data_IF_284292909081
#
_entry.id   IF_284292909081
#
_cell.length_a   1.000
_cell.length_b   1.000
_cell.length_c   1.000
_cell.angle_alpha   90.00
_cell.angle_beta   90.00
_cell.angle_gamma   90.00
#
_symmetry.space_group_name_H-M   'P 1'
#
loop_
_entity.id
_entity.type
_entity.pdbx_description
1 polymer ?
#
# COMPACT_ATOMS: atom_id res chain seq x y z
N UNK A 1 -13.83 -9.75 -6.97
CA UNK A 1 -13.95 -8.17 -7.26
C UNK A 1 -14.31 -7.22 -6.46
N UNK A 2 -15.27 -7.34 -5.90
CA UNK A 2 -15.68 -6.86 -4.35
C UNK A 2 -15.02 -6.03 -3.65
N UNK A 3 -14.28 -6.82 -2.96
CA UNK A 3 -13.60 -6.49 -1.68
C UNK A 3 -12.60 -5.22 -1.81
N UNK A 4 -11.41 -5.62 -3.17
CA UNK A 4 -10.35 -4.70 -3.24
C UNK A 4 -11.59 -3.50 -4.12
N UNK A 5 -12.47 -3.20 -4.84
CA UNK A 5 -13.24 -1.59 -4.41
C UNK A 5 -13.38 -1.16 -3.22
N UNK A 6 -13.85 -2.26 -2.22
CA UNK A 6 -14.24 -1.74 -0.81
C UNK A 6 -13.03 -0.92 0.19
N UNK A 7 -11.83 -2.14 -0.72
CA UNK A 7 -10.83 -1.71 0.57
C UNK A 7 -9.99 -0.06 -0.02
N UNK A 8 -10.30 -0.10 -1.66
CA UNK A 8 -10.05 1.52 -2.48
C UNK A 8 -10.88 2.11 -1.99
N UNK A 9 -12.39 2.26 -1.50
CA UNK A 9 -12.53 3.33 -1.24
C UNK A 9 -12.68 3.69 -0.06
N UNK A 10 -12.26 2.73 0.98
CA UNK A 10 -12.19 2.81 2.55
C UNK A 10 -10.75 3.64 2.14
N UNK A 11 -9.88 3.62 1.80
CA UNK A 11 -8.31 4.39 1.55
C UNK A 11 -8.86 5.39 0.77
N UNK A 12 -10.13 5.89 0.08
CA UNK A 12 -10.03 7.07 -0.37
C UNK A 12 -9.18 7.59 -1.90
N UNK A 13 -8.98 5.78 -2.48
CA UNK A 13 -8.18 5.94 -3.53
C UNK A 13 -9.19 5.48 -4.66
N UNK A 14 -8.74 5.51 -6.09
CA UNK A 14 -10.00 5.47 -7.48
C UNK A 14 -9.79 4.02 -7.25
N UNK A 15 -10.44 3.48 -7.91
CA UNK A 15 -10.94 2.05 -8.50
C UNK A 15 -9.95 1.67 -9.24
N UNK A 16 -9.34 2.41 -10.00
CA UNK A 16 -8.10 2.56 -11.25
C UNK A 16 -6.74 2.21 -10.70
N UNK A 17 -6.66 2.73 -9.18
CA UNK A 17 -5.37 2.60 -8.50
C UNK A 17 -4.88 0.90 -8.24
N UNK A 18 -3.80 1.07 -8.64
CA UNK A 18 -3.01 -0.13 -8.96
C UNK A 18 -3.52 -1.40 -7.39
N UNK A 19 -3.96 -2.36 -7.73
CA UNK A 19 -3.97 -3.38 -6.93
C UNK A 19 -2.89 -3.74 -5.68
N UNK A 20 -1.80 -3.20 -5.71
CA UNK A 20 -0.80 -3.66 -4.65
C UNK A 20 -0.67 -2.80 -3.60
N UNK A 21 -1.16 -1.58 -4.30
CA UNK A 21 -0.98 -0.31 -3.51
C UNK A 21 -2.01 -0.72 -1.99
N UNK A 22 -3.28 -0.63 -2.15
CA UNK A 22 -4.30 -1.59 -1.61
C UNK A 22 -3.92 -2.38 -0.24
N UNK A 23 -3.08 -3.37 -0.44
CA UNK A 23 -2.93 -4.11 0.05
C UNK A 23 -1.87 -3.91 0.78
N UNK A 24 -0.52 -3.00 0.38
CA UNK A 24 0.49 -2.07 1.18
C UNK A 24 0.09 -1.21 2.15
N UNK A 25 -0.90 -0.53 1.55
CA UNK A 25 -1.21 1.02 2.34
C UNK A 25 -2.18 0.35 3.81
N UNK A 26 -2.71 -0.74 3.38
CA UNK A 26 -3.91 -1.39 4.85
C UNK A 26 -3.31 -2.56 5.38
N UNK A 27 -2.26 -3.58 4.75
CA UNK A 27 -1.57 -4.19 5.67
C UNK A 27 -2.78 -5.32 5.37
N UNK A 28 -3.17 -5.75 4.34
CA UNK A 28 -4.04 -7.09 4.20
C UNK A 28 -3.82 -7.74 3.18
N UNK A 29 -4.32 -9.00 3.05
CA UNK A 29 -3.77 -10.04 1.99
C UNK A 29 -4.81 -10.27 1.07
N UNK A 30 -4.66 -10.36 0.13
CA UNK A 30 -6.04 -11.22 -0.80
C UNK A 30 -7.07 -11.75 -0.08
N UNK A 31 -8.29 -12.16 -0.85
CA UNK A 31 -9.22 -12.85 0.01
C UNK A 31 -8.74 -14.47 -0.02
N UNK A 32 -7.94 -15.03 -1.26
CA UNK A 32 -7.35 -16.26 -1.48
C UNK A 32 -6.76 -16.59 -0.62
N UNK A 33 -6.07 -15.43 0.66
CA UNK A 33 -5.02 -15.96 1.62
C UNK A 33 -5.77 -15.96 3.17
N UNK A 34 -6.69 -15.43 2.78
CA UNK A 34 -7.89 -15.45 3.83
C UNK A 34 -8.16 -17.10 3.79
N UNK A 35 -8.75 -17.64 3.11
CA UNK A 35 -9.36 -19.12 2.43
C UNK A 35 -8.15 -19.93 2.51
N UNK A 36 -7.22 -19.36 2.46
CA UNK A 36 -6.65 -20.69 2.65
C UNK A 36 -5.96 -20.59 3.96
N UNK A 37 -5.97 -20.00 4.44
CA UNK A 37 -5.69 -20.13 6.14
C UNK A 37 -6.42 -20.99 6.76
N UNK A 38 -7.84 -20.46 6.69
CA UNK A 38 -8.95 -21.12 6.73
C UNK A 38 -8.83 -22.61 6.31
N UNK A 39 -9.02 -23.05 5.22
CA UNK A 39 -8.61 -24.37 5.08
C UNK A 39 -7.59 -24.98 5.44
N UNK A 40 -6.43 -24.03 6.01
CA UNK A 40 -5.04 -24.90 6.31
C UNK A 40 -5.30 -25.02 8.32
N UNK A 41 -6.07 -23.79 8.91
CA UNK A 41 -6.63 -24.15 9.79
C UNK A 41 -7.69 -25.57 10.44
N UNK A 42 -8.21 -25.22 9.48
CA UNK A 42 -9.39 -26.35 9.27
C UNK A 42 -8.37 -27.68 9.81
N UNK A 43 -7.66 -27.93 8.67
CA UNK A 43 -6.87 -29.12 8.46
C UNK A 43 -5.90 -29.51 9.45
N UNK A 44 -5.38 -28.55 9.92
CA UNK A 44 -4.39 -28.93 11.54
C UNK A 44 -5.29 -28.89 12.59
N UNK A 45 -6.92 -28.80 12.28
CA UNK A 45 -7.58 -29.34 13.55
C UNK A 45 -7.95 -30.63 13.36
N UNK A 46 -8.46 -31.60 12.18
CA UNK A 46 -8.40 -32.74 11.55
C UNK A 46 -7.08 -33.54 11.78
N UNK A 47 -5.74 -33.34 11.57
CA UNK A 47 -4.51 -34.03 11.28
C UNK A 47 -4.24 -34.28 13.18
N UNK A 48 -4.89 -33.31 14.27
CA UNK A 48 -5.08 -32.99 15.70
C UNK A 48 -5.61 -34.20 16.63
N UNK A 49 -6.98 -34.94 15.45
CA UNK A 49 -7.55 -35.85 15.57
C UNK A 49 -7.18 -37.13 16.05
N UNK A 50 -8.07 -37.93 17.22
CA UNK A 50 -7.60 -39.65 16.85
C UNK A 50 -7.38 -40.48 15.83
N UNK A 51 -7.10 -41.49 15.47
CA UNK A 51 -6.82 -42.26 14.61
C UNK A 51 -7.85 -42.95 14.12
N UNK A 52 -8.92 -42.68 15.13
CA UNK A 52 -10.23 -43.90 15.21
C UNK A 52 -11.39 -42.81 14.63
N UNK A 53 -10.66 -40.94 14.70
CA UNK A 53 -11.99 -40.18 14.06
C UNK A 53 -12.20 -40.36 13.00
N UNK A 54 -13.63 -39.91 12.11
CA UNK A 54 -14.11 -40.44 11.14
C UNK A 54 -13.44 -39.44 10.05
N UNK A 55 -13.54 -38.22 10.43
CA UNK A 55 -12.43 -37.41 9.91
C UNK A 55 -11.30 -36.98 9.49
N UNK A 56 -10.00 -37.72 10.25
CA UNK A 56 -8.77 -37.97 9.91
C UNK A 56 -8.96 -39.54 9.19
N UNK A 57 -9.36 -40.21 9.45
CA UNK A 57 -9.55 -41.56 8.30
C UNK A 57 -10.45 -41.26 6.90
N UNK A 58 -10.83 -40.54 6.93
CA UNK A 58 -11.34 -39.91 5.86
C UNK A 58 -10.42 -39.04 4.88
N UNK A 59 -9.96 -37.71 5.63
CA UNK A 59 -8.52 -37.06 5.37
C UNK A 59 -7.64 -38.23 4.58
N UNK A 60 -7.01 -39.31 5.51
CA UNK A 60 -5.93 -40.49 4.99
C UNK A 60 -6.31 -41.05 3.61
N UNK A 61 -7.64 -41.70 3.58
CA UNK A 61 -8.48 -41.93 2.50
C UNK A 61 -8.14 -41.09 1.52
N UNK A 62 -8.89 -39.93 1.34
CA UNK A 62 -8.83 -38.96 0.47
C UNK A 62 -7.45 -39.06 -0.37
N UNK A 63 -6.41 -38.24 0.36
CA UNK A 63 -5.40 -37.99 -0.03
C UNK A 63 -4.23 -38.85 -0.56
N UNK A 64 -5.06 -40.44 0.08
CA UNK A 64 -4.24 -41.52 -0.81
C UNK A 64 -4.62 -41.81 -2.18
N UNK A 65 -5.99 -41.55 -2.33
CA UNK A 65 -6.75 -41.98 -3.67
C UNK A 65 -6.27 -40.94 -4.98
N UNK A 66 -6.91 -39.49 -4.26
CA UNK A 66 -6.97 -38.49 -5.14
C UNK A 66 -5.50 -37.17 -5.48
N UNK A 67 -4.32 -37.75 -4.66
CA UNK A 67 -3.53 -37.57 -5.15
C UNK A 67 -3.28 -35.49 -5.40
N UNK A 68 -2.68 -35.08 -6.62
CA UNK A 68 -3.22 -33.87 -6.54
C UNK A 68 -3.95 -33.67 -8.14
N UNK A 69 -4.45 -34.59 -8.19
CA UNK A 69 -5.69 -34.30 -9.66
C UNK A 69 -7.13 -34.39 -9.63
N UNK A 70 -7.58 -34.70 -8.12
CA UNK A 70 -8.86 -34.56 -8.05
C UNK A 70 -9.35 -32.86 -7.44
N UNK A 71 -10.85 -32.74 -8.08
CA UNK A 71 -11.74 -31.82 -7.44
C UNK A 71 -11.83 -31.74 -5.63
N UNK A 72 -11.85 -32.72 -5.07
CA UNK A 72 -11.77 -32.42 -3.87
C UNK A 72 -11.37 -31.44 -3.36
N UNK A 73 -11.90 -31.26 -2.12
CA UNK A 73 -11.01 -30.62 -1.06
C UNK A 73 -9.57 -30.66 -0.28
N UNK A 74 -9.14 -31.82 -0.28
CA UNK A 74 -8.18 -32.69 0.14
C UNK A 74 -7.25 -32.17 -0.83
N UNK A 75 -7.66 -32.39 -2.42
CA UNK A 75 -6.46 -31.89 -3.85
C UNK A 75 -6.24 -30.62 -3.62
N UNK A 76 -7.37 -30.02 -3.62
CA UNK A 76 -7.18 -28.37 -3.33
C UNK A 76 -6.09 -28.11 -2.06
N UNK A 77 -5.97 -28.93 -0.91
CA UNK A 77 -5.13 -28.47 0.08
C UNK A 77 -3.67 -29.00 -0.06
N UNK A 78 -3.84 -30.07 -1.11
CA UNK A 78 -2.07 -30.43 -1.27
C UNK A 78 -1.50 -29.38 -2.62
N UNK A 79 -2.57 -28.44 -3.41
CA UNK A 79 -2.32 -27.36 -3.91
C UNK A 79 -1.65 -26.10 -3.02
N UNK A 80 -2.74 -26.02 -1.94
CA UNK A 80 -1.78 -25.06 -0.92
C UNK A 80 -0.87 -24.93 -0.35
N UNK A 81 -0.71 -26.29 0.30
CA UNK A 81 0.55 -26.48 0.73
C UNK A 81 1.25 -26.25 -0.53
N UNK A 82 1.56 -26.95 -1.31
CA UNK A 82 2.43 -27.25 -2.44
C UNK A 82 2.77 -25.40 -2.64
N UNK A 83 1.91 -24.62 -2.72
CA UNK A 83 2.07 -23.53 -2.98
C UNK A 83 2.82 -22.43 -2.12
N UNK A 84 2.95 -22.97 -0.46
CA UNK A 84 3.08 -22.01 0.20
C UNK A 84 4.67 -22.72 1.11
N UNK A 85 4.90 -23.85 0.01
CA UNK A 85 5.83 -24.26 0.68
C UNK A 85 6.06 -25.20 1.88
N UNK A 86 5.04 -25.54 2.55
CA UNK A 86 4.55 -26.12 3.50
C UNK A 86 4.78 -28.01 2.97
N UNK A 87 4.89 -28.69 4.44
CA UNK A 87 5.06 -30.26 4.33
C UNK A 87 3.85 -31.05 3.44
N UNK A 88 3.98 -31.96 3.13
CA UNK A 88 2.85 -32.54 2.35
C UNK A 88 1.39 -33.12 3.10
N UNK A 89 0.44 -32.36 3.27
CA UNK A 89 -0.32 -32.92 4.25
C UNK A 89 -0.51 -34.42 4.91
N UNK A 90 -0.25 -35.75 3.90
CA UNK A 90 0.27 -36.90 4.10
C UNK A 90 1.01 -37.21 5.45
N UNK A 91 2.47 -36.12 5.03
CA UNK A 91 2.93 -36.33 6.78
C UNK A 91 2.45 -34.97 7.63
N UNK A 92 1.71 -34.08 7.40
CA UNK A 92 1.24 -33.66 8.36
C UNK A 92 0.21 -33.98 9.20
N UNK A 93 -0.57 -35.08 8.40
CA UNK A 93 -1.47 -36.29 8.89
C UNK A 93 -0.69 -37.34 10.09
N UNK A 94 0.30 -37.55 9.58
CA UNK A 94 1.42 -38.76 10.02
C UNK A 94 1.58 -38.33 11.43
N UNK A 95 2.65 -37.19 11.09
CA UNK A 95 3.52 -36.38 12.14
C UNK A 95 2.91 -35.35 12.87
N UNK A 96 1.64 -35.04 13.51
CA UNK A 96 1.06 -33.77 13.45
C UNK A 96 2.02 -32.91 14.74
N UNK A 97 2.20 -31.70 14.13
CA UNK A 97 2.95 -30.22 15.03
C UNK A 97 1.64 -30.39 15.87
N UNK A 98 1.79 -29.74 17.18
CA UNK A 98 0.92 -28.74 18.14
C UNK A 98 -0.15 -27.44 17.60
N UNK A 99 -0.98 -27.64 17.48
CA UNK A 99 -1.86 -26.42 17.15
C UNK A 99 -1.22 -25.01 17.21
N UNK A 100 -0.98 -24.74 17.64
CA UNK A 100 0.11 -23.20 17.76
C UNK A 100 1.20 -22.78 17.16
N UNK A 101 2.20 -24.18 16.81
CA UNK A 101 3.16 -24.51 15.88
C UNK A 101 2.51 -24.46 14.55
N UNK A 102 1.06 -25.17 14.29
CA UNK A 102 0.97 -25.41 12.90
C UNK A 102 0.14 -24.12 12.48
N UNK A 103 -0.53 -22.74 13.12
CA UNK A 103 -1.28 -21.68 13.50
C UNK A 103 0.23 -20.86 13.01
N UNK A 104 1.16 -20.74 13.60
CA UNK A 104 2.40 -20.03 13.37
C UNK A 104 2.75 -20.56 11.87
N UNK A 105 3.19 -21.45 11.96
CA UNK A 105 3.93 -22.29 10.74
C UNK A 105 3.15 -21.65 9.23
N UNK A 106 1.77 -22.14 9.29
CA UNK A 106 0.79 -21.66 8.15
C UNK A 106 1.29 -20.16 7.68
N UNK A 107 0.68 -19.24 9.31
CA UNK A 107 0.41 -17.70 8.75
C UNK A 107 1.97 -17.07 8.15
N UNK A 108 3.16 -17.57 8.63
CA UNK A 108 4.66 -17.01 8.44
C UNK A 108 4.37 -17.76 6.76
N UNK A 109 4.09 -18.72 6.81
CA UNK A 109 5.08 -19.12 5.27
C UNK A 109 3.70 -18.50 3.91
N UNK A 110 2.12 -18.49 4.59
CA UNK A 110 1.31 -17.46 3.51
C UNK A 110 1.73 -15.74 3.82
N UNK A 111 1.91 -15.69 4.94
CA UNK A 111 2.29 -14.36 4.65
C UNK A 111 3.56 -14.26 3.68
N UNK A 112 4.74 -14.76 4.11
CA UNK A 112 6.26 -14.69 3.42
C UNK A 112 5.83 -14.46 2.11
N UNK A 113 4.91 -15.56 1.31
CA UNK A 113 4.54 -15.85 0.01
C UNK A 113 3.61 -14.97 -0.50
N UNK A 114 2.65 -14.28 0.22
CA UNK A 114 1.73 -12.76 -0.34
C UNK A 114 2.49 -11.70 -0.36
N UNK A 115 3.16 -11.50 1.04
CA UNK A 115 4.31 -10.15 0.92
C UNK A 115 5.53 -10.02 -0.42
N UNK A 116 6.39 -11.61 -0.46
CA UNK A 116 6.67 -11.28 -1.88
C UNK A 116 6.45 -10.62 -2.83
N UNK A 117 4.74 -12.03 -2.97
CA UNK A 117 4.09 -11.50 -4.55
C UNK A 117 3.33 -10.00 -4.57
N UNK A 118 3.29 -9.70 -3.33
CA UNK A 118 2.76 -8.00 -3.51
C UNK A 118 3.62 -6.98 -3.58
N UNK A 119 4.76 -7.70 -3.46
CA UNK A 119 5.70 -6.60 -3.25
C UNK A 119 6.25 -6.34 -4.86
N UNK A 120 6.92 -7.51 -5.50
CA UNK A 120 7.29 -7.90 -6.98
C UNK A 120 6.37 -7.06 -7.87
N UNK A 121 4.60 -7.50 -7.40
CA UNK A 121 3.59 -6.51 -8.44
C UNK A 121 3.83 -5.32 -8.41
N UNK A 122 3.92 -4.70 -6.73
CA UNK A 122 3.90 -2.99 -6.87
C UNK A 122 5.29 -2.72 -7.60
N UNK A 123 6.49 -3.02 -7.82
CA UNK A 123 7.83 -2.92 -8.24
C UNK A 123 7.21 -2.74 -10.10
N UNK A 124 6.50 -2.76 -10.39
CA UNK A 124 5.68 -3.18 -11.87
C UNK A 124 5.09 -1.79 -12.17
N UNK A 125 4.45 -1.26 -11.79
CA UNK A 125 3.72 0.09 -11.74
C UNK A 125 4.96 1.02 -11.23
N UNK A 126 5.17 2.12 -11.86
CA UNK A 126 5.79 3.40 -12.09
C UNK A 126 4.94 4.38 -11.13
N UNK A 127 3.68 4.30 -11.23
CA UNK A 127 2.51 4.79 -10.09
C UNK A 127 2.74 5.00 -8.68
N UNK A 128 3.37 4.07 -8.61
CA UNK A 128 4.25 3.50 -6.79
C UNK A 128 5.24 3.53 -6.75
N UNK A 129 6.56 4.29 -7.58
CA UNK A 129 7.59 4.54 -7.19
C UNK A 129 7.79 4.98 -6.04
N UNK A 130 7.01 5.75 -5.24
CA UNK A 130 7.10 6.78 -4.24
C UNK A 130 6.18 6.15 -2.90
N UNK A 131 5.65 4.86 -3.15
CA UNK A 131 5.46 4.10 -2.21
C UNK A 131 6.12 3.43 -1.67
N UNK A 132 6.67 3.13 -0.20
CA UNK A 132 7.58 2.10 0.63
C UNK A 132 6.99 0.84 0.88
N UNK A 133 7.31 0.21 -0.43
CA UNK A 133 7.01 -1.07 -0.76
C UNK A 133 7.67 -2.18 -0.23
N UNK A 134 9.08 -2.24 0.50
CA UNK A 134 10.01 -2.50 1.45
C UNK A 134 8.94 -2.49 2.50
N UNK A 135 8.36 -2.06 2.99
CA UNK A 135 7.63 -1.79 4.63
C UNK A 135 6.38 -2.55 4.34
N UNK A 136 5.46 -3.12 3.35
CA UNK A 136 4.83 -4.00 3.66
C UNK A 136 5.11 -5.13 4.35
N UNK A 137 4.39 -5.39 5.58
CA UNK A 137 4.00 -6.66 6.04
C UNK A 137 2.73 -6.95 6.91
N UNK A 138 2.22 -8.30 6.01
CA UNK A 138 0.97 -8.82 6.03
C UNK A 138 0.37 -8.24 7.79
N UNK A 139 -1.02 -7.91 7.82
CA UNK A 139 -1.07 -7.65 9.10
C UNK A 139 -0.96 -6.40 10.24
N UNK A 140 0.02 -5.63 8.91
CA UNK A 140 0.29 -4.39 9.92
C UNK A 140 0.16 -3.04 8.73
N UNK A 141 -0.70 -2.17 9.37
CA UNK A 141 -0.96 -0.86 8.64
C UNK A 141 0.08 -0.09 8.25
N UNK A 142 0.10 0.35 6.78
CA UNK A 142 1.25 1.46 6.33
C UNK A 142 1.41 2.24 7.25
N UNK A 143 2.54 2.96 7.88
CA UNK A 143 2.91 4.00 8.62
C UNK A 143 2.37 4.98 7.93
N UNK A 144 2.14 5.51 6.59
CA UNK A 144 1.60 6.74 6.05
C UNK A 144 -0.31 6.68 6.58
N UNK A 145 -1.06 5.84 6.53
CA UNK A 145 -2.06 5.56 7.41
C UNK A 145 -1.83 5.73 8.56
N UNK A 146 -1.42 5.71 9.48
CA UNK A 146 -1.30 5.25 11.14
C UNK A 146 -1.47 6.96 11.38
N UNK A 147 -3.34 7.01 11.59
CA UNK A 147 -3.35 8.31 12.60
C UNK A 147 -2.76 8.15 14.34
N UNK A 148 -2.45 8.79 14.99
CA UNK A 148 -2.02 8.71 16.10
C UNK A 148 -3.16 9.35 17.25
N UNK A 149 -3.33 8.61 18.26
CA UNK A 149 -4.43 9.24 19.45
C UNK A 149 -4.80 10.77 19.64
N UNK A 150 -3.45 11.36 19.65
CA UNK A 150 -3.18 12.79 19.05
C UNK A 150 -3.47 13.54 18.46
N UNK A 151 -3.66 12.73 16.88
CA UNK A 151 -4.04 13.49 16.13
C UNK A 151 -5.68 12.75 14.98
N UNK A 152 -6.02 12.49 16.04
CA UNK A 152 -7.48 12.28 15.71
C UNK A 152 -8.31 13.51 15.23
N UNK A 153 -8.07 14.41 15.56
CA UNK A 153 -8.38 15.87 14.83
C UNK A 153 -8.93 15.62 13.32
N UNK A 154 -10.58 15.60 13.26
CA UNK A 154 -11.09 15.61 11.93
C UNK A 154 -9.85 16.19 10.75
N UNK A 155 -9.02 17.35 11.02
CA UNK A 155 -8.25 17.55 10.34
C UNK A 155 -7.40 17.06 9.73
N UNK A 156 -6.33 16.18 10.40
CA UNK A 156 -5.50 15.00 10.06
C UNK A 156 -6.10 13.67 8.94
N UNK A 157 -7.73 13.20 9.25
CA UNK A 157 -8.32 12.66 8.40
C UNK A 157 -8.80 13.57 7.27
N UNK A 158 -9.03 14.23 7.01
CA UNK A 158 -9.12 14.69 6.00
C UNK A 158 -7.82 15.21 4.63
N UNK A 159 -6.83 15.50 5.67
CA UNK A 159 -5.23 15.56 4.75
C UNK A 159 -5.14 13.94 4.16
N UNK A 160 -5.55 12.93 4.51
CA UNK A 160 -4.73 11.56 4.22
C UNK A 160 -4.76 10.91 2.75
N UNK A 161 -6.76 11.37 2.54
CA UNK A 161 -6.79 11.44 0.68
C UNK A 161 -6.12 11.84 -0.15
N UNK A 162 -6.10 13.25 0.22
CA UNK A 162 -5.09 13.64 -0.92
C UNK A 162 -2.89 13.20 -0.92
N UNK A 163 -2.66 12.93 0.29
CA UNK A 163 -1.36 12.17 0.52
C UNK A 163 -1.68 10.81 -0.47
N UNK A 164 -2.38 10.33 -0.10
CA UNK A 164 -2.67 8.94 -0.64
C UNK A 164 -3.03 8.94 -1.94
N UNK A 165 -3.62 9.31 -2.42
CA UNK A 165 -3.94 9.88 -4.02
C UNK A 165 -2.91 10.21 -4.74
N UNK A 166 -1.79 10.94 -4.11
CA UNK A 166 -0.07 11.43 -4.53
C UNK A 166 0.64 10.30 -4.34
N UNK A 167 0.66 9.44 -3.41
CA UNK A 167 1.94 8.61 -3.54
C UNK A 167 1.67 7.44 -4.09
N UNK A 168 -0.05 7.07 -4.41
CA UNK A 168 -0.54 6.12 -5.36
C UNK A 168 -0.42 6.54 -6.97
N UNK A 169 0.02 7.67 -7.44
CA UNK A 169 -0.22 8.01 -8.67
C UNK A 169 -1.37 8.49 -9.20
N UNK A 170 -2.26 8.52 -8.71
CA UNK A 170 -3.75 9.15 -8.97
C UNK A 170 -4.48 9.80 -8.58
N UNK A 171 -3.45 11.34 -8.08
CA UNK A 171 -3.64 12.66 -7.92
C UNK A 171 -4.11 13.17 -9.25
N UNK A 172 -4.52 13.66 -9.99
CA UNK A 172 -5.42 14.17 -11.10
C UNK A 172 -4.45 15.57 -11.50
N UNK A 173 -3.28 15.02 -11.89
CA UNK A 173 -2.50 15.93 -12.50
C UNK A 173 -2.57 15.86 -14.26
N UNK A 174 -2.14 17.31 -14.82
CA UNK A 174 -2.04 17.57 -15.99
C UNK A 174 -1.17 16.57 -17.02
N UNK A 175 -0.12 16.44 -16.68
CA UNK A 175 0.71 15.01 -16.84
C UNK A 175 -0.02 14.25 -17.03
N UNK A 176 -0.61 13.58 -15.86
CA UNK A 176 -1.71 12.21 -15.61
C UNK A 176 -2.53 12.23 -16.53
N UNK A 177 -3.71 13.48 -16.45
CA UNK A 177 -3.92 13.44 -17.64
C UNK A 177 -3.94 13.01 -19.40
N UNK A 178 -3.01 13.54 -19.58
CA UNK A 178 -2.47 13.57 -21.05
C UNK A 178 -2.22 12.34 -21.28
N UNK A 179 -1.47 11.45 -20.08
CA UNK A 179 -0.80 9.74 -20.61
C UNK A 179 -2.03 8.71 -20.51
N UNK A 180 -3.39 9.28 -19.96
CA UNK A 180 -4.14 8.29 -19.70
C UNK A 180 -5.60 8.77 -20.45
N UNK A 181 -5.54 9.91 -20.79
CA UNK A 181 -7.07 10.31 -21.48
C UNK A 181 -6.57 10.33 -23.06
N UNK A 182 -7.73 9.28 -23.84
CA UNK A 182 -7.43 9.34 -25.26
C UNK A 182 -7.56 10.62 -26.19
N UNK A 183 -7.96 11.56 -25.61
CA UNK A 183 -8.14 13.25 -26.22
C UNK A 183 -6.60 13.27 -25.93
N UNK A 184 -6.03 14.36 -26.69
CA UNK A 184 -4.87 15.19 -26.62
C UNK A 184 -5.18 16.36 -25.74
N UNK A 185 -4.84 15.65 -24.42
CA UNK A 185 -4.69 16.95 -23.27
C UNK A 185 -3.25 17.43 -23.18
N UNK A 186 -3.31 18.75 -22.82
CA UNK A 186 -1.57 19.61 -22.66
C UNK A 186 -1.35 19.51 -21.54
N UNK A 187 -0.44 18.48 -21.15
CA UNK A 187 0.29 18.35 -20.04
C UNK A 187 0.83 19.76 -19.15
N UNK A 188 0.82 20.67 -19.53
CA UNK A 188 1.13 22.17 -19.10
C UNK A 188 0.45 22.21 -17.84
N UNK A 189 1.18 23.06 -17.09
CA UNK A 189 0.35 23.44 -15.67
C UNK A 189 -0.30 24.29 -15.82
N UNK A 190 -1.72 24.27 -15.83
CA UNK A 190 -3.32 25.57 -16.09
C UNK A 190 -2.80 26.95 -15.13
N UNK A 191 -1.81 26.53 -14.10
CA UNK A 191 -1.89 27.16 -12.64
C UNK A 191 -0.63 28.69 -13.56
N UNK A 192 0.38 28.15 -13.62
CA UNK A 192 1.57 28.65 -13.72
C UNK A 192 1.94 29.00 -15.04
N UNK A 193 1.13 28.10 -16.38
CA UNK A 193 1.59 27.87 -17.86
C UNK A 193 3.14 27.63 -18.09
N UNK A 194 3.87 27.22 -17.52
CA UNK A 194 5.30 27.26 -17.93
C UNK A 194 6.37 25.71 -17.98
N UNK A 195 5.67 24.86 -17.47
CA UNK A 195 5.86 23.67 -17.74
C UNK A 195 5.38 22.82 -17.18
N UNK A 196 5.43 21.33 -17.71
CA UNK A 196 4.10 20.34 -17.35
C UNK A 196 4.04 19.90 -16.24
N UNK A 197 2.97 19.84 -15.52
CA UNK A 197 2.39 19.58 -14.42
C UNK A 197 2.55 18.28 -13.83
N UNK A 198 4.01 18.01 -13.71
CA UNK A 198 4.60 16.38 -12.92
C UNK A 198 4.21 16.63 -11.37
N UNK A 199 4.22 15.49 -10.81
CA UNK A 199 4.00 15.75 -9.37
C UNK A 199 5.29 16.35 -8.76
N UNK A 200 6.96 16.49 -9.11
CA UNK A 200 8.04 17.30 -8.88
C UNK A 200 7.27 18.34 -9.22
N UNK A 201 6.52 18.99 -10.29
CA UNK A 201 6.18 20.30 -10.53
C UNK A 201 5.16 20.97 -9.21
N UNK A 202 4.07 19.75 -9.00
CA UNK A 202 3.15 20.39 -8.61
C UNK A 202 3.38 20.75 -7.08
N UNK A 203 4.32 19.88 -6.68
CA UNK A 203 4.74 19.87 -4.96
C UNK A 203 5.84 21.09 -4.50
N UNK A 204 7.13 21.03 -5.75
CA UNK A 204 8.35 21.78 -5.27
C UNK A 204 8.64 22.79 -6.45
N UNK A 205 7.80 22.89 -7.52
CA UNK A 205 8.00 23.96 -8.33
C UNK A 205 6.91 24.69 -8.99
N UNK A 206 5.69 24.69 -9.04
CA UNK A 206 4.54 25.47 -9.30
C UNK A 206 4.48 27.08 -8.34
N UNK A 207 5.06 28.06 -9.13
CA UNK A 207 5.40 29.43 -9.35
C UNK A 207 3.96 29.65 -8.30
N UNK A 208 2.48 29.70 -8.70
CA UNK A 208 1.69 30.28 -8.02
C UNK A 208 1.24 29.29 -6.84
N UNK A 209 1.82 28.48 -6.62
CA UNK A 209 2.20 27.78 -5.45
C UNK A 209 3.05 28.38 -4.35
N UNK A 210 4.15 28.50 -4.58
CA UNK A 210 5.34 29.23 -3.82
C UNK A 210 5.19 29.63 -2.76
N UNK A 211 4.20 30.21 -2.21
CA UNK A 211 3.60 30.97 -0.98
C UNK A 211 2.83 29.91 -0.17
N UNK A 212 2.39 29.35 -0.46
CA UNK A 212 2.11 28.12 0.09
C UNK A 212 3.39 26.72 1.12
N UNK A 213 3.80 26.79 0.11
CA UNK A 213 5.13 25.77 -0.41
C UNK A 213 6.21 26.06 0.69
N UNK A 214 6.63 27.70 0.66
CA UNK A 214 8.03 27.67 1.69
C UNK A 214 8.14 27.53 3.28
N UNK A 215 7.30 27.82 3.68
CA UNK A 215 6.92 28.11 4.99
C UNK A 215 7.12 26.57 5.49
N UNK A 216 5.97 25.75 5.10
CA UNK A 216 6.02 23.92 5.05
C UNK A 216 7.02 23.26 4.62
N UNK A 217 7.56 24.11 3.80
CA UNK A 217 9.30 23.16 3.37
C UNK A 217 10.68 23.43 4.57
N UNK A 218 10.23 24.64 4.79
CA UNK A 218 11.19 25.05 6.24
C UNK A 218 10.90 24.58 7.02
N UNK A 219 9.35 24.24 7.65
CA UNK A 219 9.52 23.18 8.83
C UNK A 219 9.96 21.95 8.48
N UNK A 220 9.44 21.25 7.17
CA UNK A 220 10.03 19.86 6.51
C UNK A 220 11.34 20.01 7.05
N UNK A 221 12.42 20.58 6.39
CA UNK A 221 13.91 20.47 6.65
C UNK A 221 14.34 20.95 8.29
N UNK A 222 13.49 21.73 8.77
CA UNK A 222 14.08 21.79 9.86
C UNK A 222 13.41 20.23 10.57
N UNK A 223 12.70 19.60 10.53
CA UNK A 223 12.36 18.09 11.19
C UNK A 223 13.35 17.23 10.64
N UNK A 224 13.98 17.15 9.23
CA UNK A 224 14.66 16.35 8.96
C UNK A 224 16.02 16.75 9.87
N UNK A 225 16.06 17.64 10.73
CA UNK A 225 17.38 17.56 11.48
C UNK A 225 18.51 17.95 10.71
N UNK A 226 19.46 18.30 11.64
CA UNK A 226 21.10 18.55 11.20
C UNK A 226 21.57 17.85 10.37
N UNK A 227 21.12 16.66 10.26
CA UNK A 227 21.86 15.14 9.49
C UNK A 227 21.24 14.91 8.15
N UNK A 228 20.15 15.65 7.64
CA UNK A 228 19.61 16.22 6.40
C UNK A 228 19.08 17.34 5.93
N UNK A 229 19.98 17.91 5.21
CA UNK A 229 20.24 19.00 4.31
C UNK A 229 18.55 19.01 3.35
N UNK A 230 17.54 18.91 3.58
CA UNK A 230 16.76 18.57 2.74
C UNK A 230 16.58 19.38 1.48
N UNK A 231 16.41 21.12 1.51
CA UNK A 231 17.12 21.78 0.20
C UNK A 231 18.17 21.16 -0.61
N UNK A 232 19.34 20.52 -0.37
CA UNK A 232 20.44 20.12 -1.38
C UNK A 232 20.24 18.47 -1.48
N UNK A 233 19.43 17.82 -1.34
CA UNK A 233 18.39 16.62 -1.61
C UNK A 233 18.11 16.49 -3.10
N UNK A 234 18.13 15.88 -3.80
CA UNK A 234 17.46 15.60 -5.43
C UNK A 234 16.32 15.80 -5.26
N UNK A 235 15.48 15.95 -6.43
CA UNK A 235 14.08 16.14 -6.19
C UNK A 235 13.76 14.90 -5.75
N UNK A 236 14.34 13.78 -6.26
CA UNK A 236 13.87 12.13 -6.36
C UNK A 236 13.66 12.22 -4.72
N UNK A 237 14.20 12.27 -4.22
CA UNK A 237 14.77 12.15 -2.36
C UNK A 237 13.69 12.91 -1.36
N UNK A 238 13.68 14.06 -2.14
CA UNK A 238 13.02 15.31 -1.41
C UNK A 238 11.36 15.06 -1.47
N UNK A 239 10.93 14.22 -2.65
CA UNK A 239 9.40 13.87 -3.06
C UNK A 239 8.87 12.59 -2.28
N UNK A 240 10.51 11.04 -1.94
CA UNK A 240 9.95 10.48 -1.32
C UNK A 240 9.94 10.69 -0.10
N UNK A 241 10.61 11.62 0.47
CA UNK A 241 10.20 12.36 1.61
C UNK A 241 9.02 12.89 1.78
N UNK A 242 8.83 13.54 1.18
CA UNK A 242 7.65 14.41 1.14
C UNK A 242 6.30 13.30 1.54
N UNK A 243 6.04 12.30 0.54
CA UNK A 243 5.06 11.14 -0.22
C UNK A 243 4.76 10.16 0.82
N UNK A 244 6.19 9.59 1.00
CA UNK A 244 6.25 8.59 2.15
C UNK A 244 7.34 8.46 2.80
N UNK A 245 7.72 9.71 3.51
CA UNK A 245 9.03 9.36 4.63
C UNK A 245 9.83 8.21 5.47
N UNK A 246 8.87 6.96 5.32
CA UNK A 246 8.95 5.72 5.08
C UNK A 246 9.78 4.65 4.87
N UNK A 247 9.55 5.58 3.46
CA UNK A 247 10.54 4.73 1.92
C UNK A 247 12.20 5.16 2.13
N UNK A 248 12.68 6.20 3.18
CA UNK A 248 13.58 7.16 3.18
C UNK A 248 14.14 6.69 4.31
N UNK A 249 14.24 5.03 5.16
CA UNK A 249 14.90 4.62 6.28
C UNK A 249 16.21 4.61 6.01
N UNK A 250 16.44 3.90 5.21
CA UNK A 250 17.97 4.29 5.04
C UNK A 250 18.54 5.29 4.77
N UNK A 251 17.84 6.77 4.29
CA UNK A 251 18.79 7.81 4.43
C UNK A 251 18.41 8.91 5.74
N UNK A 252 17.37 8.28 6.56
CA UNK A 252 17.02 8.55 7.76
C UNK A 252 17.73 7.48 8.92
N UNK A 253 18.84 7.23 8.81
CA UNK A 253 19.69 6.15 9.84
C UNK A 253 19.06 6.60 11.37
N UNK A 254 18.68 5.71 11.92
CA UNK A 254 18.64 5.68 13.46
C UNK A 254 17.62 6.87 14.35
N UNK A 255 16.49 7.01 13.26
CA UNK A 255 15.98 8.28 14.24
C UNK A 255 14.45 7.37 14.85
N UNK A 256 14.38 7.33 16.09
CA UNK A 256 13.17 7.74 17.06
C UNK A 256 11.86 7.97 15.98
N UNK A 257 10.73 6.64 16.04
CA UNK A 257 9.47 7.15 15.70
C UNK A 257 9.02 7.82 15.73
N UNK A 258 9.26 9.07 16.66
CA UNK A 258 8.77 10.70 17.00
C UNK A 258 8.97 11.72 15.85
N UNK A 259 10.30 11.20 15.24
CA UNK A 259 10.54 12.18 14.20
C UNK A 259 9.98 12.00 12.58
N UNK A 260 9.92 10.51 12.49
CA UNK A 260 9.72 10.22 11.53
C UNK A 260 8.08 10.86 11.15
N UNK A 261 7.14 10.74 12.76
CA UNK A 261 5.92 11.05 12.84
C UNK A 261 5.57 12.53 12.35
N UNK A 262 6.80 13.68 13.39
CA UNK A 262 6.62 14.76 12.95
C UNK A 262 6.68 15.14 11.51
N UNK A 263 7.84 14.53 10.69
CA UNK A 263 8.12 14.89 9.18
C UNK A 263 7.36 14.35 8.73
N UNK A 264 5.97 13.66 8.75
CA UNK A 264 5.21 13.04 8.02
C UNK A 264 3.67 14.26 8.45
N UNK A 265 3.40 14.27 9.22
CA UNK A 265 2.57 15.98 9.77
C UNK A 265 3.08 17.00 9.20
N UNK A 266 3.97 17.22 8.82
CA UNK A 266 3.84 18.16 7.91
C UNK A 266 3.95 18.05 6.39
N UNK A 267 4.76 16.90 5.93
CA UNK A 267 4.06 16.65 4.89
C UNK A 267 2.64 16.03 4.17
N UNK A 268 1.81 15.90 4.93
CA UNK A 268 0.22 15.83 4.86
C UNK A 268 -0.06 17.02 4.80
N UNK A 269 0.08 18.19 5.72
CA UNK A 269 0.13 19.86 6.10
C UNK A 269 0.25 20.00 4.65
N UNK A 270 1.73 19.61 4.00
CA UNK A 270 1.77 20.14 2.54
C UNK A 270 1.26 19.91 1.55
N UNK A 271 0.69 18.74 1.14
CA UNK A 271 -0.02 17.94 -0.10
C UNK A 271 -1.25 18.77 0.27
N UNK A 272 -2.00 18.67 1.37
CA UNK A 272 -3.35 19.11 1.52
C UNK A 272 -3.16 20.50 1.74
N UNK A 273 -2.28 21.47 1.68
CA UNK A 273 -2.36 22.70 1.78
C UNK A 273 -2.56 23.22 -0.05
N UNK A 274 -1.80 22.74 -0.46
CA UNK A 274 -1.34 22.75 -2.01
C UNK A 274 -2.62 22.14 -3.08
N UNK A 275 -3.56 21.36 -2.26
CA UNK A 275 -4.06 21.01 -2.43
C UNK A 275 -5.18 21.77 -2.91
N UNK A 276 -5.68 22.16 -1.34
CA UNK A 276 -6.66 23.50 -1.32
C UNK A 276 -6.29 24.93 -2.19
N UNK A 277 -5.50 25.34 -2.23
CA UNK A 277 -4.92 26.46 -3.14
C UNK A 277 -4.82 26.04 -4.43
N UNK A 278 -4.74 24.93 -5.35
CA UNK A 278 -4.95 24.64 -6.34
C UNK A 278 -6.17 24.59 -6.74
N UNK A 279 -7.34 24.03 -5.94
CA UNK A 279 -8.24 24.01 -6.08
C UNK A 279 -9.08 25.09 -6.33
N UNK A 280 -8.89 26.29 -4.96
CA UNK A 280 -9.18 27.93 -5.48
C UNK A 280 -8.83 28.66 -6.53
N UNK A 281 -7.56 28.37 -6.90
CA UNK A 281 -7.00 29.14 -8.23
C UNK A 281 -7.73 28.60 -9.12
N UNK A 282 -8.31 27.18 -9.75
CA UNK A 282 -8.79 26.85 -10.31
C UNK A 282 -10.75 27.13 -10.73
N UNK A 283 -11.32 27.47 -9.54
CA UNK A 283 -12.28 28.19 -9.35
C UNK A 283 -12.48 29.57 -9.57
N UNK A 284 -10.84 30.23 -10.07
CA UNK A 284 -11.14 31.48 -10.64
C UNK A 284 -10.55 31.17 -12.45
N UNK A 285 -10.37 30.27 -12.61
CA UNK A 285 -10.49 30.06 -13.99
C UNK A 285 -10.95 29.88 -14.96
N UNK A 286 -11.61 31.01 -16.21
CA UNK A 286 -12.73 30.83 -16.84
C UNK A 286 -13.27 29.65 -17.06
N UNK A 287 -14.78 29.01 -17.46
CA UNK A 287 -15.52 27.64 -17.70
C UNK A 287 -15.67 27.31 -18.54
N UNK A 288 -14.98 27.81 -19.60
CA UNK A 288 -14.66 27.41 -20.90
C UNK A 288 -13.57 26.51 -20.64
N UNK A 289 -12.34 27.24 -20.18
CA UNK A 289 -11.20 25.80 -19.47
C UNK A 289 -11.99 24.71 -18.70
N UNK A 290 -12.72 24.71 -18.29
CA UNK A 290 -13.30 23.89 -16.77
C UNK A 290 -13.98 22.06 -18.05
N UNK A 291 -14.21 22.60 -19.04
CA UNK A 291 -15.09 21.53 -19.63
C UNK A 291 -14.64 20.89 -20.76
N UNK A 292 -13.86 21.41 -21.24
CA UNK A 292 -12.27 20.86 -22.30
C UNK A 292 -11.11 20.18 -20.92
N UNK A 293 -11.40 20.27 -19.96
CA UNK A 293 -11.04 19.29 -18.73
C UNK A 293 -12.16 18.21 -18.45
#
# INVERSE_FOLDING_TARGET
>A
MFLKKVLKQILSIPVTTADPASFILSGLVPVEAIIHLRALSLFGNIALLDDSSIEKRLAYRQLTIHGHTGSSWFSNLAIITTKYELSNPMEILRDPVSKSQWKTVTLRAVYAYWGRRIKQQALTYSSLEYLSVGHYNPGKIHPLLRITETQTQSREVNRLPVKTKLVTGTYSLQSTRAAFNNLDVDPTCLLCKTSAETLEHFILHCTKLQHVRVQILCDIASACGENINFSQLCTSDQLRIILDVYSTVDVVHNKNTEYLAEIDRHTRRLCHALHCERKKLFALLPTRRRYGL
#
